data_IF_329432334129
#
_entry.id   IF_329432334129
#
_cell.length_a   1.000
_cell.length_b   1.000
_cell.length_c   1.000
_cell.angle_alpha   90.00
_cell.angle_beta   90.00
_cell.angle_gamma   90.00
#
_symmetry.space_group_name_H-M   'P 1'
#
loop_
_entity.id
_entity.type
_entity.pdbx_description
1 polymer ?
#
# COMPACT_ATOMS: atom_id res chain seq x y z
N UNK A 1 -4.98 17.90 3.26
CA UNK A 1 -5.77 16.72 2.80
C UNK A 1 -4.78 15.75 3.17
N UNK A 2 -5.30 14.31 2.86
CA UNK A 2 -4.21 13.62 3.09
C UNK A 2 -3.54 12.80 2.25
N UNK A 3 -2.58 12.35 1.96
CA UNK A 3 -2.06 12.00 0.94
C UNK A 3 -2.75 10.59 -0.47
N UNK A 4 -2.57 10.63 -1.16
CA UNK A 4 -3.16 9.66 -2.41
C UNK A 4 -2.89 8.68 -1.61
N UNK A 5 -1.73 8.23 -1.77
CA UNK A 5 -1.06 6.99 -1.36
C UNK A 5 -0.50 7.11 0.46
N UNK A 6 -0.82 5.76 1.32
CA UNK A 6 -0.41 5.54 2.69
C UNK A 6 0.21 4.62 3.01
N UNK A 7 1.18 3.88 3.54
CA UNK A 7 1.33 2.62 3.92
C UNK A 7 1.17 2.85 5.95
N UNK A 8 0.12 2.11 6.05
CA UNK A 8 -0.24 1.50 7.59
C UNK A 8 0.11 -0.01 7.67
N UNK A 9 0.57 0.12 9.19
CA UNK A 9 1.27 -1.33 9.53
C UNK A 9 0.27 -1.71 10.67
N UNK A 10 0.23 -2.98 11.11
CA UNK A 10 -0.70 -3.07 12.56
C UNK A 10 0.38 -4.86 12.73
N UNK A 11 1.66 -4.70 12.50
CA UNK A 11 3.01 -5.87 12.60
C UNK A 11 2.55 -6.34 14.25
N UNK A 12 1.91 -6.03 15.46
CA UNK A 12 1.93 -6.27 16.55
C UNK A 12 0.39 -7.44 16.68
N UNK A 13 -0.59 -7.21 15.40
CA UNK A 13 -1.90 -8.36 15.04
C UNK A 13 -1.51 -9.16 14.10
N UNK A 14 -0.52 -8.33 12.83
CA UNK A 14 -0.46 -9.24 11.43
C UNK A 14 1.20 -9.29 11.41
N UNK A 15 1.85 -9.57 12.00
CA UNK A 15 3.45 -9.73 11.65
C UNK A 15 3.96 -9.85 10.29
N UNK A 16 3.31 -10.32 9.32
CA UNK A 16 3.89 -10.46 8.09
C UNK A 16 3.06 -9.59 6.90
N UNK A 17 2.28 -8.47 7.11
CA UNK A 17 0.99 -7.89 6.59
C UNK A 17 1.16 -6.26 6.63
N UNK A 18 1.38 -5.50 5.70
CA UNK A 18 1.10 -4.35 5.76
C UNK A 18 -0.29 -3.98 4.59
N UNK A 19 -0.51 -2.71 4.97
CA UNK A 19 -1.82 -2.06 3.95
C UNK A 19 -1.22 -0.88 3.75
N UNK A 20 -1.80 -0.86 2.46
CA UNK A 20 -1.56 0.43 1.34
C UNK A 20 -3.12 0.96 1.40
N UNK A 21 -3.42 2.36 2.03
CA UNK A 21 -4.36 3.42 1.66
C UNK A 21 -4.42 4.23 0.87
N UNK A 22 -5.66 4.04 -0.12
CA UNK A 22 -6.11 4.68 -1.17
C UNK A 22 -6.83 5.29 -0.30
N UNK A 23 -6.89 6.97 -0.32
CA UNK A 23 -7.49 7.53 -0.17
C UNK A 23 -8.28 8.73 -0.72
N UNK A 24 -8.53 8.57 -1.85
CA UNK A 24 -8.89 9.13 -3.28
C UNK A 24 -10.25 8.13 -3.55
N UNK A 25 -10.87 8.63 -4.73
CA UNK A 25 -11.97 7.96 -5.00
C UNK A 25 -11.92 7.00 -5.77
N UNK A 26 -11.66 5.60 -5.92
CA UNK A 26 -12.45 5.08 -4.72
C UNK A 26 -11.51 4.64 -3.57
N UNK A 27 -12.28 5.00 -2.35
CA UNK A 27 -11.33 4.69 -1.40
C UNK A 27 -11.47 3.36 -0.67
N UNK A 28 -10.08 2.67 -0.61
CA UNK A 28 -9.90 1.54 -0.30
C UNK A 28 -8.79 1.28 0.65
N UNK A 29 -8.43 -0.20 0.68
CA UNK A 29 -7.10 -0.68 1.45
C UNK A 29 -7.06 -1.86 1.20
N UNK A 30 -5.83 -1.68 0.72
CA UNK A 30 -5.35 -3.03 -0.14
C UNK A 30 -3.94 -3.59 0.60
N UNK A 31 -4.77 -5.06 1.18
CA UNK A 31 -3.68 -5.74 1.95
C UNK A 31 -2.63 -6.55 1.40
N UNK A 32 -1.47 -6.94 1.80
CA UNK A 32 -0.44 -6.83 1.01
C UNK A 32 0.59 -7.89 2.08
N UNK A 33 1.56 -8.37 1.36
CA UNK A 33 2.43 -9.11 2.86
C UNK A 33 3.92 -8.05 2.46
N UNK A 34 4.57 -8.43 3.31
CA UNK A 34 5.61 -7.07 3.53
C UNK A 34 6.64 -7.72 2.24
N UNK A 35 6.93 -9.10 1.88
CA UNK A 35 8.03 -9.29 0.98
C UNK A 35 7.34 -9.29 -0.85
N UNK A 36 5.93 -8.30 -0.90
CA UNK A 36 5.40 -8.75 -2.27
C UNK A 36 3.91 -8.16 -1.91
N UNK A 37 3.79 -7.07 -3.04
CA UNK A 37 2.48 -6.50 -3.38
C UNK A 37 1.22 -7.84 -3.90
N UNK A 38 1.39 -8.16 -4.97
CA UNK A 38 0.93 -9.07 -5.39
C UNK A 38 0.79 -10.34 -4.18
N UNK A 39 1.18 -10.36 -3.64
CA UNK A 39 1.07 -11.76 -2.12
C UNK A 39 -0.03 -11.38 -1.58
N UNK A 40 -0.71 -12.54 -1.18
CA UNK A 40 -1.85 -12.57 -0.34
C UNK A 40 -2.80 -11.24 -0.12
N UNK A 41 -3.17 -10.67 -1.50
CA UNK A 41 -4.25 -9.45 -1.72
C UNK A 41 -5.09 -9.16 -1.84
N UNK A 42 -5.42 -8.21 -0.93
CA UNK A 42 -7.27 -8.03 -0.16
C UNK A 42 -7.44 -6.92 -0.27
N UNK A 43 -8.12 -6.61 -1.72
CA UNK A 43 -9.01 -4.67 -1.32
C UNK A 43 -9.85 -4.85 -0.40
N UNK A 44 -10.21 -3.97 0.38
CA UNK A 44 -11.48 -3.71 1.95
C UNK A 44 -11.52 -2.47 0.80
N UNK A 45 -13.14 -2.13 0.74
CA UNK A 45 -13.51 -1.16 0.01
C UNK A 45 -14.13 -0.50 1.01
N UNK A 46 -14.13 1.34 1.19
CA UNK A 46 -14.97 1.82 2.25
C UNK A 46 -15.82 2.15 1.88
N UNK A 47 -15.91 2.48 0.58
CA UNK A 47 -17.15 3.34 0.12
C UNK A 47 -17.76 2.02 -0.88
N UNK A 48 -18.50 2.61 -2.04
CA UNK A 48 -18.86 1.42 -3.16
C UNK A 48 -17.65 1.11 -4.43
N UNK A 49 -17.76 -0.48 -4.18
CA UNK A 49 -16.74 -0.91 -5.14
C UNK A 49 -17.13 -0.57 -6.44
N UNK A 50 -15.72 -0.15 -7.08
CA UNK A 50 -15.79 0.01 -8.40
C UNK A 50 -16.63 -0.85 -9.26
N UNK A 51 -17.04 -0.58 -10.64
CA UNK A 51 -17.59 -1.14 -11.59
C UNK A 51 -17.38 -1.89 -12.82
N UNK A 52 -16.24 -0.45 -12.80
CA UNK A 52 -15.11 -0.77 -13.92
C UNK A 52 -13.57 -1.33 -13.52
N UNK A 53 -13.54 -2.78 -14.15
CA UNK A 53 -12.24 -3.16 -13.69
C UNK A 53 -10.92 -2.35 -13.94
N UNK A 54 -11.34 -1.62 -15.21
CA UNK A 54 -9.82 -0.74 -15.92
C UNK A 54 -9.28 -0.09 -14.59
N UNK A 55 -10.49 0.44 -13.76
CA UNK A 55 -10.26 1.46 -12.65
C UNK A 55 -9.77 0.25 -11.71
N UNK A 56 -10.11 -0.68 -11.47
CA UNK A 56 -9.33 -1.15 -10.17
C UNK A 56 -8.04 -1.80 -10.65
N UNK A 57 -7.79 -2.42 -11.97
CA UNK A 57 -6.29 -2.27 -12.42
C UNK A 57 -5.53 -1.37 -12.59
N UNK A 58 -5.91 -0.22 -12.90
CA UNK A 58 -5.00 1.23 -12.71
C UNK A 58 -4.79 1.34 -11.03
N UNK A 59 -5.60 1.00 -10.37
CA UNK A 59 -5.85 1.73 -9.21
C UNK A 59 -3.92 0.91 -8.18
N UNK A 60 -4.59 -0.88 -8.78
CA UNK A 60 -3.09 -1.78 -8.42
C UNK A 60 -2.17 -1.91 -8.60
N UNK A 61 -2.36 -0.96 -9.94
CA UNK A 61 -0.93 -0.68 -10.63
C UNK A 61 -0.12 0.53 -9.98
N UNK A 62 -0.75 1.38 -9.95
CA UNK A 62 -0.61 2.63 -8.99
C UNK A 62 0.28 2.19 -7.52
N UNK A 63 -1.16 1.32 -6.79
CA UNK A 63 -0.60 1.03 -5.50
C UNK A 63 0.70 0.54 -4.90
N UNK A 64 0.82 -0.45 -6.23
CA UNK A 64 1.84 -1.50 -6.23
C UNK A 64 3.46 -0.19 -6.53
N UNK A 65 3.38 0.38 -7.53
CA UNK A 65 4.59 1.53 -7.58
C UNK A 65 5.02 2.17 -6.67
N UNK A 66 3.85 2.95 -5.51
CA UNK A 66 4.18 3.72 -4.73
C UNK A 66 4.54 2.63 -3.06
N UNK A 67 3.97 0.82 -3.31
CA UNK A 67 4.12 0.47 -1.94
C UNK A 67 6.15 0.30 -2.54
N UNK A 68 6.49 -0.03 -4.03
CA UNK A 68 7.83 -0.38 -4.16
C UNK A 68 8.53 0.47 -3.70
N UNK A 69 7.89 1.87 -4.32
CA UNK A 69 9.16 3.09 -3.95
C UNK A 69 9.25 3.85 -2.31
N UNK A 70 8.08 3.30 -1.97
CA UNK A 70 7.89 3.65 -0.55
C UNK A 70 8.90 2.88 0.61
N UNK A 71 9.27 1.60 0.03
CA UNK A 71 9.91 0.64 0.78
C UNK A 71 11.21 0.88 0.41
N UNK A 72 11.64 1.40 -0.94
CA UNK A 72 13.37 1.77 -1.29
C UNK A 72 13.41 2.92 -0.49
N UNK A 73 12.60 3.92 -0.44
CA UNK A 73 12.98 5.15 0.39
C UNK A 73 12.96 4.44 1.88
N UNK A 74 12.44 4.01 2.44
CA UNK A 74 12.74 3.49 3.75
C UNK A 74 13.93 3.01 4.08
N UNK A 75 14.26 2.04 3.16
CA UNK A 75 15.85 1.45 3.13
C UNK A 75 16.49 2.16 2.97
N UNK A 76 16.45 3.20 1.99
CA UNK A 76 17.92 4.15 2.13
C UNK A 76 17.86 5.18 3.22
N UNK A 77 16.70 5.55 3.82
CA UNK A 77 17.03 6.20 5.40
C UNK A 77 17.58 5.59 6.21
N UNK A 78 17.26 4.32 6.31
CA UNK A 78 17.75 3.46 7.43
C UNK A 78 19.28 3.64 7.17
N UNK A 79 19.48 3.44 5.89
CA UNK A 79 21.32 3.31 5.22
C UNK A 79 21.75 4.08 5.72
N UNK A 80 20.84 5.54 5.86
CA UNK A 80 21.33 7.09 6.17
C UNK A 80 21.79 7.17 7.50
N UNK A 81 21.14 6.42 8.56
CA UNK A 81 21.04 6.48 9.64
C UNK A 81 22.21 5.71 10.49
N UNK A 82 22.22 4.91 9.70
CA UNK A 82 23.22 4.00 10.22
C UNK A 82 25.32 4.29 10.11
N UNK A 83 25.14 5.61 9.01
CA UNK A 83 26.36 6.30 8.49
C UNK A 83 27.15 7.16 9.39
N UNK A 84 25.74 7.81 10.39
CA UNK A 84 26.12 8.82 11.33
C UNK A 84 26.03 9.43 12.84
#
# INVERSE_FOLDING_TARGET
MLPKFLIADNSQEAPDLVYVVHTEKPQCIIQCDMDGFYSNQKIYWIDEEPLCTDDIESLMEEAEEFFETELENQEELYDEEEDN
#
